data_IF_045144294027
#
_entry.id   IF_045144294027
#
_cell.length_a   1.000
_cell.length_b   1.000
_cell.length_c   1.000
_cell.angle_alpha   90.00
_cell.angle_beta   90.00
_cell.angle_gamma   90.00
#
_symmetry.space_group_name_H-M   'P 1'
#
loop_
_entity.id
_entity.type
_entity.pdbx_description
1 polymer ?
#
# COMPACT_ATOMS: atom_id res chain seq x y z
N UNK A 1 -13.75 -4.69 -6.01
CA UNK A 1 -13.25 -3.51 -4.71
C UNK A 1 -13.27 -2.25 -5.11
N UNK A 2 -13.52 -2.11 -6.10
CA UNK A 2 -13.55 -0.10 -5.94
C UNK A 2 -14.33 0.42 -4.70
N UNK A 3 -15.50 -0.28 -4.31
CA UNK A 3 -16.21 0.16 -3.12
C UNK A 3 -15.19 0.14 -1.91
N UNK A 4 -14.17 -0.46 -2.09
CA UNK A 4 -13.52 -0.70 -0.53
C UNK A 4 -12.72 1.01 -0.42
N UNK A 5 -12.71 1.89 -1.24
CA UNK A 5 -12.29 3.21 -1.26
C UNK A 5 -12.66 4.30 -2.45
N UNK A 6 -14.01 4.19 -2.44
CA UNK A 6 -14.84 4.93 -3.25
C UNK A 6 -15.05 6.65 -2.13
N UNK A 7 -15.03 6.39 -1.06
CA UNK A 7 -15.62 7.27 0.12
C UNK A 7 -14.37 7.97 0.54
N UNK A 8 -13.10 7.53 0.25
CA UNK A 8 -12.00 7.98 0.60
C UNK A 8 -10.73 9.03 0.45
N UNK A 9 -11.17 10.29 0.60
CA UNK A 9 -10.03 11.48 0.11
C UNK A 9 -8.85 11.31 0.56
N UNK A 10 -8.20 11.16 -0.43
CA UNK A 10 -6.69 10.27 -0.85
C UNK A 10 -5.85 12.21 -0.58
N UNK A 11 -5.29 11.99 0.40
CA UNK A 11 -4.15 12.88 0.90
C UNK A 11 -2.55 12.81 -0.28
N UNK A 12 -2.47 11.80 -1.11
CA UNK A 12 -1.49 11.64 -2.29
C UNK A 12 -2.39 12.61 -3.24
N UNK A 13 -1.22 13.08 -4.19
CA UNK A 13 -1.98 13.63 -5.34
C UNK A 13 -0.94 13.87 -6.45
N UNK A 14 -0.68 13.55 -7.58
CA UNK A 14 -0.19 13.50 -8.78
C UNK A 14 -1.21 14.96 -9.85
N UNK A 15 -0.12 15.97 -10.16
CA UNK A 15 -0.50 16.59 -11.14
C UNK A 15 -1.86 17.59 -10.43
N UNK A 16 -2.35 17.60 -9.29
CA UNK A 16 -3.39 18.04 -8.84
C UNK A 16 -4.48 16.94 -8.41
N UNK A 17 -4.45 15.58 -8.90
CA UNK A 17 -5.70 14.83 -8.79
C UNK A 17 -4.85 13.70 -7.43
N UNK A 18 -6.22 13.85 -6.56
CA UNK A 18 -6.00 12.80 -5.92
C UNK A 18 -5.71 11.44 -6.06
N UNK A 19 -4.57 10.56 -5.89
CA UNK A 19 -4.76 9.34 -6.01
C UNK A 19 -4.59 8.38 -4.83
N UNK A 20 -5.84 7.32 -4.70
CA UNK A 20 -5.75 6.31 -3.58
C UNK A 20 -5.12 5.40 -3.58
N UNK A 21 -4.97 4.84 -4.61
CA UNK A 21 -4.12 3.09 -5.12
C UNK A 21 -4.05 2.90 -6.57
N UNK A 22 -3.46 2.15 -6.69
CA UNK A 22 -2.87 1.84 -8.00
C UNK A 22 -3.05 0.30 -7.67
N UNK A 23 -3.50 -0.59 -9.13
CA UNK A 23 -4.06 -1.81 -9.45
C UNK A 23 -3.44 -2.57 -10.35
N UNK A 24 -2.66 -3.66 -10.19
CA UNK A 24 -2.58 -4.72 -11.59
C UNK A 24 -2.92 -5.88 -11.11
N UNK A 25 -3.68 -6.32 -11.88
CA UNK A 25 -4.41 -7.65 -11.93
C UNK A 25 -5.01 -7.96 -10.64
N UNK A 26 -4.52 -9.20 -9.73
CA UNK A 26 -4.58 -9.12 -8.26
C UNK A 26 -3.53 -8.51 -7.13
N UNK A 27 -3.06 -7.55 -7.91
CA UNK A 27 -2.06 -6.85 -6.92
C UNK A 27 -2.57 -5.60 -6.84
N UNK A 28 -2.47 -4.77 -5.89
CA UNK A 28 -3.50 -3.44 -5.38
C UNK A 28 -2.06 -2.74 -4.41
N UNK A 29 -1.78 -1.55 -4.95
CA UNK A 29 -0.80 -0.60 -3.69
C UNK A 29 -1.97 0.71 -3.80
N UNK A 30 -1.66 0.80 -2.19
CA UNK A 30 -2.21 1.54 -1.23
C UNK A 30 -1.76 3.10 -1.09
N UNK A 31 -2.11 4.36 -1.14
CA UNK A 31 -1.02 5.97 -1.29
C UNK A 31 -1.93 6.00 -0.40
N UNK A 32 -0.97 6.85 1.10
CA UNK A 32 -1.65 8.08 1.92
C UNK A 32 -0.38 8.64 2.45
N UNK A 33 -0.84 9.83 2.91
CA UNK A 33 0.48 10.97 3.31
C UNK A 33 0.42 10.71 4.46
N UNK A 34 -0.23 10.04 5.34
CA UNK A 34 0.35 9.93 7.04
C UNK A 34 -0.41 8.23 7.23
N UNK A 35 0.38 7.74 8.56
CA UNK A 35 -0.09 6.15 8.63
C UNK A 35 -1.30 6.09 9.26
N UNK A 36 -2.22 7.32 9.98
CA UNK A 36 -3.45 6.97 10.46
C UNK A 36 -4.27 6.33 9.31
N UNK A 37 -4.33 6.89 8.11
CA UNK A 37 -4.71 7.25 7.02
C UNK A 37 -4.74 6.11 6.22
N UNK A 38 -3.41 5.54 6.03
CA UNK A 38 -2.97 4.23 5.74
C UNK A 38 -3.24 3.03 6.42
N UNK A 39 -3.22 3.12 7.89
CA UNK A 39 -4.21 2.23 8.24
C UNK A 39 -5.57 2.13 7.89
N UNK A 40 -6.29 3.16 8.26
CA UNK A 40 -7.82 2.96 7.70
C UNK A 40 -7.86 2.30 6.16
N UNK A 41 -7.08 2.95 5.59
CA UNK A 41 -7.38 2.08 4.15
C UNK A 41 -6.96 0.52 4.06
N UNK A 42 -5.84 0.05 4.95
CA UNK A 42 -5.51 -1.32 5.32
C UNK A 42 -7.09 -2.00 5.64
N UNK A 43 -7.61 -1.24 6.45
CA UNK A 43 -9.19 -1.94 7.12
C UNK A 43 -9.84 -2.19 6.32
N UNK A 44 -10.10 -1.67 5.34
CA UNK A 44 -11.24 -1.26 4.57
C UNK A 44 -11.10 -1.88 3.63
N UNK A 45 -9.67 -2.05 3.03
CA UNK A 45 -9.45 -3.36 1.75
C UNK A 45 -9.70 -4.31 2.67
N UNK A 46 -9.25 -4.57 3.79
CA UNK A 46 -9.84 -6.31 4.38
C UNK A 46 -10.64 -6.57 4.56
N UNK A 47 -11.41 -5.67 4.95
CA UNK A 47 -12.85 -5.95 5.06
C UNK A 47 -13.71 -5.86 3.53
N UNK A 48 -13.27 -4.87 2.93
CA UNK A 48 -13.70 -5.46 1.30
C UNK A 48 -13.71 -6.66 0.89
N UNK A 49 -12.44 -6.82 1.00
CA UNK A 49 -11.93 -8.34 0.19
C UNK A 49 -12.36 -9.26 1.01
N UNK A 50 -12.87 -9.51 2.10
CA UNK A 50 -13.49 -10.55 2.83
C UNK A 50 -14.81 -10.36 2.12
N UNK A 51 -15.57 -9.81 1.87
CA UNK A 51 -16.81 -9.65 1.41
C UNK A 51 -16.68 -10.26 0.50
N UNK A 52 -16.07 -9.92 -0.73
CA UNK A 52 -15.83 -10.50 -2.23
C UNK A 52 -15.39 -11.99 -2.13
N UNK A 53 -15.03 -12.53 -0.83
CA UNK A 53 -14.34 -13.88 -0.51
C UNK A 53 -13.22 -13.64 -1.04
N UNK A 54 -12.23 -12.77 -1.57
CA UNK A 54 -10.76 -12.71 -1.52
C UNK A 54 -10.23 -12.20 0.08
N UNK A 55 -8.84 -12.60 -0.16
CA UNK A 55 -8.10 -12.86 1.39
C UNK A 55 -6.96 -11.76 0.66
N UNK A 56 -6.71 -10.74 1.52
CA UNK A 56 -5.44 -10.19 1.55
C UNK A 56 -4.06 -11.00 2.27
N UNK A 57 -2.69 -11.42 1.67
CA UNK A 57 -2.16 -12.25 2.29
C UNK A 57 -1.14 -11.09 3.07
N UNK A 58 -1.19 -10.82 4.16
CA UNK A 58 -0.11 -10.73 5.22
C UNK A 58 1.28 -10.76 4.87
N UNK A 59 1.81 -12.05 4.35
CA UNK A 59 3.06 -12.36 4.42
C UNK A 59 3.48 -11.40 2.91
N UNK A 60 2.68 -11.19 1.74
CA UNK A 60 3.18 -10.78 0.92
C UNK A 60 3.29 -9.23 0.98
N UNK A 61 1.97 -8.93 1.74
CA UNK A 61 1.86 -7.39 2.04
C UNK A 61 2.60 -6.51 2.59
N UNK A 62 4.05 -5.53 2.00
CA UNK A 62 4.42 -4.54 2.84
C UNK A 62 4.33 -3.20 2.58
N UNK A 63 4.95 -2.80 3.82
CA UNK A 63 4.87 -1.16 3.96
C UNK A 63 6.44 -0.58 3.48
N UNK A 64 5.65 0.37 2.70
CA UNK A 64 7.49 1.28 2.61
C UNK A 64 6.70 2.73 2.56
N UNK A 65 7.76 3.68 3.60
CA UNK A 65 7.55 5.08 3.81
C UNK A 65 8.84 5.88 3.19
N UNK A 66 8.77 6.95 2.63
CA UNK A 66 9.87 7.99 2.52
C UNK A 66 9.79 9.08 3.61
N UNK A 67 9.26 8.76 4.86
CA UNK A 67 9.79 9.31 6.07
C UNK A 67 10.94 8.54 6.96
N UNK A 68 11.56 9.77 7.25
CA UNK A 68 13.04 9.71 8.03
C UNK A 68 12.36 9.48 9.45
N UNK A 69 11.33 9.43 10.18
CA UNK A 69 10.35 9.05 11.15
C UNK A 69 10.03 7.88 11.69
N UNK A 70 10.85 7.21 12.38
CA UNK A 70 9.98 5.83 12.92
C UNK A 70 8.69 5.63 13.00
N UNK A 71 7.84 4.85 11.98
CA UNK A 71 6.23 4.68 12.36
C UNK A 71 5.71 4.46 13.37
N UNK A 72 5.14 4.83 14.16
CA UNK A 72 4.40 5.17 15.59
C UNK A 72 3.26 3.89 15.38
N UNK A 73 2.73 3.52 14.52
CA UNK A 73 1.46 3.18 14.25
C UNK A 73 2.00 1.64 13.74
N UNK A 74 1.35 0.70 14.41
CA UNK A 74 1.00 -0.79 14.00
C UNK A 74 0.03 -0.93 13.13
N UNK A 75 0.25 -1.21 11.48
CA UNK A 75 -1.27 -1.20 10.40
C UNK A 75 -0.77 -3.07 10.02
N UNK A 76 -1.66 -3.52 9.92
CA UNK A 76 -2.46 -4.58 10.69
C UNK A 76 -3.47 -4.68 9.39
N UNK A 77 -3.30 -6.31 8.82
CA UNK A 77 -4.18 -7.36 8.27
C UNK A 77 -4.01 -8.29 8.31
N UNK A 78 -5.47 -8.14 9.08
CA UNK A 78 -6.19 -9.78 10.20
C UNK A 78 -5.07 -10.09 11.37
N UNK A 79 -5.02 -8.56 11.78
CA UNK A 79 -4.44 -8.95 12.58
C UNK A 79 -2.93 -9.05 13.18
N UNK A 80 -1.99 -9.59 11.72
CA UNK A 80 -0.72 -9.53 11.50
C UNK A 80 -0.05 -7.86 11.10
N UNK A 81 0.72 -7.96 12.02
CA UNK A 81 1.50 -6.79 11.63
C UNK A 81 2.50 -6.69 10.36
N UNK A 82 2.13 -5.65 9.76
CA UNK A 82 2.71 -5.57 8.04
C UNK A 82 4.46 -5.57 8.42
N UNK A 83 5.23 -6.10 7.45
CA UNK A 83 6.15 -5.24 6.99
C UNK A 83 6.82 -4.40 6.68
N UNK A 84 7.26 -3.50 7.35
CA UNK A 84 8.06 -2.34 6.83
C UNK A 84 9.48 -2.76 5.66
N UNK A 85 9.55 -2.26 4.36
CA UNK A 85 10.46 -1.93 3.83
C UNK A 85 11.22 -1.15 3.18
N UNK A 86 12.41 -0.78 2.90
CA UNK A 86 13.10 0.20 2.30
C UNK A 86 13.37 -0.10 0.58
N UNK A 87 13.03 -0.93 0.10
CA UNK A 87 12.93 -1.59 -1.39
C UNK A 87 11.30 -2.61 -1.57
N UNK A 88 10.95 -2.70 -2.83
CA UNK A 88 10.21 -3.60 -2.81
C UNK A 88 10.15 -3.36 -4.47
N UNK A 89 9.78 -4.96 -4.83
CA UNK A 89 9.56 -5.03 -6.84
C UNK A 89 8.31 -4.91 -6.84
N UNK A 90 8.11 -3.79 -7.82
CA UNK A 90 7.07 -3.55 -8.31
C UNK A 90 6.91 -3.65 -9.83
N UNK A 91 5.81 -5.00 -10.60
CA UNK A 91 5.93 -4.34 -12.31
C UNK A 91 7.29 -4.62 -13.05
N UNK A 92 8.61 -5.46 -12.67
CA UNK A 92 10.09 -5.43 -12.89
C UNK A 92 10.78 -4.13 -12.70
N UNK A 93 10.61 -3.75 -11.64
CA UNK A 93 11.24 -2.89 -11.29
C UNK A 93 11.34 -2.78 -9.67
N UNK A 94 12.88 -2.79 -9.42
CA UNK A 94 13.31 -2.74 -7.97
C UNK A 94 12.67 -1.10 -7.29
N UNK A 95 11.67 -0.37 -6.41
CA UNK A 95 11.65 0.84 -6.35
C UNK A 95 12.01 1.20 -4.64
N UNK A 96 12.84 2.09 -4.25
CA UNK A 96 13.71 2.24 -2.98
C UNK A 96 12.57 3.39 -2.36
N UNK A 97 12.64 3.67 -1.48
CA UNK A 97 12.08 4.07 -0.51
C UNK A 97 12.37 5.87 -0.26
N UNK A 98 13.50 6.25 -0.61
CA UNK A 98 14.42 7.39 -1.17
C UNK A 98 13.78 8.20 -2.85
N UNK A 99 12.87 7.08 -3.21
CA UNK A 99 12.29 7.54 -4.42
C UNK A 99 12.79 6.86 -5.57
N UNK A 100 13.94 6.11 -5.72
CA UNK A 100 14.51 5.76 -7.04
C UNK A 100 13.94 4.54 -7.42
N UNK A 101 14.17 4.14 -8.34
CA UNK A 101 14.01 3.12 -9.13
C UNK A 101 15.12 2.47 -9.65
N UNK A 102 14.75 1.06 -9.67
CA UNK A 102 16.03 0.42 -10.97
C UNK A 102 15.06 -0.50 -11.43
N UNK A 103 15.97 -0.76 -12.61
CA UNK A 103 15.04 -2.09 -13.55
C UNK A 103 15.33 -3.23 -12.91
N UNK A 104 14.47 -4.28 -12.93
CA UNK A 104 14.94 -5.58 -12.34
C UNK A 104 15.31 -6.47 -13.53
N UNK A 105 16.37 -6.70 -13.99
CA UNK A 105 17.17 -7.78 -14.63
C UNK A 105 17.53 -9.10 -14.29
N UNK A 106 16.39 -10.14 -14.33
CA UNK A 106 16.79 -11.49 -14.05
C UNK A 106 18.07 -12.07 -14.92
N UNK A 107 19.34 -12.28 -14.15
CA UNK A 107 20.52 -13.12 -14.80
C UNK A 107 19.73 -14.27 -15.76
#
# INVERSE_FOLDING_TARGET
MTDALEDHFGTVSIGGRPITNLRFADDIDVLAGNECELASLVEQLDKASSNFGMEISAEKTKIMTNSKESSKKEIKVKGQILESVTKFKYLGSIIFDEGQSLKYCPE
#
